data_IF_531099015249
#
_entry.id   IF_531099015249
#
_cell.length_a   1.000
_cell.length_b   1.000
_cell.length_c   1.000
_cell.angle_alpha   90.00
_cell.angle_beta   90.00
_cell.angle_gamma   90.00
#
_symmetry.space_group_name_H-M   'P 1'
#
loop_
_entity.id
_entity.type
_entity.pdbx_description
1 polymer ?
#
# COMPACT_ATOMS: atom_id res chain seq x y z
N UNK A 1 7.12 -9.99 65.43
CA UNK A 1 7.02 -8.72 64.95
C UNK A 1 7.96 -8.24 64.48
N UNK A 2 7.31 -8.09 62.89
CA UNK A 2 8.32 -7.03 62.36
C UNK A 2 9.21 -7.78 60.64
N UNK A 3 8.70 -8.08 59.99
CA UNK A 3 9.76 -8.21 58.56
C UNK A 3 9.62 -6.87 58.44
N UNK A 4 10.48 -6.39 57.47
CA UNK A 4 10.59 -5.44 56.67
C UNK A 4 10.89 -4.91 55.52
N UNK A 5 9.78 -4.15 54.66
CA UNK A 5 9.51 -4.02 53.57
C UNK A 5 10.96 -3.89 52.89
N UNK A 6 10.90 -5.02 51.44
CA UNK A 6 11.63 -4.42 49.93
C UNK A 6 10.87 -4.58 48.86
N UNK A 7 9.68 -3.96 48.52
CA UNK A 7 9.81 -4.10 47.27
C UNK A 7 9.85 -3.16 46.73
N UNK A 8 10.33 -3.50 44.90
CA UNK A 8 11.15 -2.46 44.00
C UNK A 8 10.26 -2.89 42.68
N UNK A 9 9.84 -2.49 41.84
CA UNK A 9 9.32 -2.04 40.90
C UNK A 9 9.46 -3.16 40.05
N UNK A 10 8.04 -3.87 39.80
CA UNK A 10 8.17 -4.21 38.57
C UNK A 10 7.82 -3.15 37.39
N UNK A 11 8.62 -3.48 36.49
CA UNK A 11 8.12 -2.85 34.89
C UNK A 11 6.84 -2.71 34.42
N UNK A 12 5.81 -1.91 34.84
CA UNK A 12 5.08 -1.15 33.96
C UNK A 12 5.25 -0.58 32.73
N UNK A 13 6.27 -1.42 31.42
CA UNK A 13 5.99 -0.96 30.21
C UNK A 13 4.34 -1.01 29.39
N UNK A 14 3.86 0.20 30.17
CA UNK A 14 2.51 0.53 29.45
C UNK A 14 3.08 1.08 28.04
N UNK A 15 2.93 -0.04 27.33
CA UNK A 15 2.55 0.38 25.37
C UNK A 15 1.22 0.93 25.79
N UNK A 16 1.37 2.69 25.13
CA UNK A 16 0.53 3.12 24.47
C UNK A 16 0.06 2.29 23.32
N UNK A 17 -0.59 1.23 23.54
CA UNK A 17 -1.24 0.85 22.05
C UNK A 17 -2.31 2.34 21.93
N UNK A 18 -2.63 2.99 21.12
CA UNK A 18 -3.40 3.97 20.25
C UNK A 18 -4.37 3.01 20.23
N UNK A 19 -5.50 3.63 20.18
CA UNK A 19 -6.70 2.55 19.58
C UNK A 19 -6.90 2.47 18.48
N UNK A 20 -7.04 0.79 17.73
CA UNK A 20 -6.86 0.33 16.80
C UNK A 20 -7.88 1.29 15.61
N UNK A 21 -7.37 2.38 14.79
CA UNK A 21 -8.37 2.52 13.40
C UNK A 21 -8.76 1.92 12.66
N UNK A 22 -9.93 1.85 12.39
CA UNK A 22 -10.99 1.34 11.61
C UNK A 22 -10.44 1.23 10.33
N UNK A 23 -10.27 0.54 9.81
CA UNK A 23 -9.36 0.30 8.04
C UNK A 23 -10.35 0.83 7.30
N UNK A 24 -9.97 1.88 6.31
CA UNK A 24 -11.01 2.49 5.08
C UNK A 24 -11.21 1.56 3.91
N UNK A 25 -12.58 0.98 4.48
CA UNK A 25 -13.25 0.06 3.39
C UNK A 25 -14.50 0.78 2.48
N UNK A 26 -14.95 0.20 1.51
CA UNK A 26 -16.02 1.10 0.84
C UNK A 26 -16.32 -0.16 0.13
N UNK A 27 -17.68 -0.58 0.02
CA UNK A 27 -18.54 -1.11 -1.31
C UNK A 27 -18.89 -0.74 -2.02
N UNK A 28 -17.97 -1.24 -2.91
CA UNK A 28 -18.08 -0.87 -4.54
C UNK A 28 -19.39 -1.08 -5.09
N UNK A 29 -20.54 -1.78 -4.44
CA UNK A 29 -21.69 -1.87 -4.93
C UNK A 29 -22.69 -0.62 -4.83
N UNK A 30 -21.94 0.33 -4.76
CA UNK A 30 -22.81 1.91 -4.42
C UNK A 30 -22.57 2.57 -5.27
N UNK A 31 -21.62 2.30 -6.36
CA UNK A 31 -21.39 2.90 -7.49
C UNK A 31 -22.11 2.27 -8.22
N UNK A 32 -22.60 3.27 -8.96
CA UNK A 32 -23.63 2.40 -10.01
C UNK A 32 -23.36 2.00 -11.41
N UNK A 33 -22.16 2.08 -11.60
CA UNK A 33 -21.23 2.74 -12.70
C UNK A 33 -20.35 0.73 -13.09
N UNK A 34 -20.31 0.27 -14.06
CA UNK A 34 -19.22 -1.02 -14.44
C UNK A 34 -18.15 -0.21 -14.68
N UNK A 35 -16.88 -0.88 -13.98
CA UNK A 35 -15.58 -0.45 -15.08
C UNK A 35 -15.38 -1.37 -16.26
N UNK A 36 -16.18 -1.31 -17.45
CA UNK A 36 -16.27 -2.03 -18.45
C UNK A 36 -15.33 -1.29 -19.42
N UNK A 37 -14.63 -0.24 -19.18
CA UNK A 37 -13.97 0.70 -20.66
C UNK A 37 -13.05 1.44 -19.86
N UNK A 38 -11.69 2.15 -20.38
CA UNK A 38 -11.06 3.41 -20.10
C UNK A 38 -11.61 4.61 -19.74
N UNK A 39 -13.06 4.93 -20.40
CA UNK A 39 -13.49 6.21 -20.18
C UNK A 39 -14.42 5.85 -18.90
N UNK A 40 -15.14 4.84 -18.48
CA UNK A 40 -15.49 4.74 -17.35
C UNK A 40 -14.20 4.75 -16.11
N UNK A 41 -13.75 3.83 -16.58
CA UNK A 41 -12.34 3.84 -15.16
C UNK A 41 -11.92 5.32 -14.94
N UNK A 42 -12.09 6.43 -15.53
CA UNK A 42 -11.84 7.95 -15.79
C UNK A 42 -12.55 8.51 -14.98
N UNK A 43 -14.48 8.12 -15.27
CA UNK A 43 -15.34 8.59 -14.48
C UNK A 43 -14.93 8.74 -12.94
N UNK A 44 -15.09 7.11 -13.06
CA UNK A 44 -15.08 6.53 -11.43
C UNK A 44 -13.88 6.98 -10.80
N UNK A 45 -12.59 7.61 -11.13
CA UNK A 45 -11.65 7.94 -10.93
C UNK A 45 -11.53 9.67 -10.98
N UNK A 46 -11.94 10.40 -11.65
CA UNK A 46 -12.40 11.52 -11.44
C UNK A 46 -13.39 11.98 -9.79
N UNK A 47 -13.79 10.80 -10.05
CA UNK A 47 -15.35 11.06 -8.64
C UNK A 47 -14.24 10.32 -7.30
N UNK A 48 -13.58 9.88 -7.37
CA UNK A 48 -13.00 9.44 -6.22
C UNK A 48 -11.53 10.88 -5.80
N UNK A 49 -10.68 10.91 -6.93
CA UNK A 49 -10.12 11.77 -7.02
C UNK A 49 -10.41 13.64 -5.94
N UNK A 50 -11.83 13.70 -6.48
CA UNK A 50 -12.45 15.17 -6.50
C UNK A 50 -13.04 14.81 -4.46
N UNK A 51 -13.98 13.28 -4.78
CA UNK A 51 -13.93 13.11 -2.88
C UNK A 51 -12.64 12.46 -2.08
N UNK A 52 -11.40 12.70 -2.68
CA UNK A 52 -10.64 12.39 -1.48
C UNK A 52 -9.76 13.84 -1.33
N UNK A 53 -9.63 14.96 -2.52
CA UNK A 53 -8.93 16.45 -2.54
C UNK A 53 -9.78 17.18 -1.50
N UNK A 54 -11.52 16.65 -1.67
CA UNK A 54 -12.18 17.71 -0.86
C UNK A 54 -11.84 17.27 1.16
N UNK A 55 -11.90 15.91 1.07
CA UNK A 55 -11.36 15.35 2.41
C UNK A 55 -9.91 16.08 3.20
N UNK A 56 -9.10 16.48 1.92
CA UNK A 56 -7.66 16.36 1.93
C UNK A 56 -7.92 18.22 2.39
N UNK A 57 -8.40 18.81 1.55
CA UNK A 57 -8.82 20.29 1.98
C UNK A 57 -9.20 20.39 3.38
N UNK A 58 -10.63 19.76 3.60
CA UNK A 58 -11.22 20.06 5.15
C UNK A 58 -9.89 19.54 6.52
N UNK A 59 -9.29 18.95 6.01
CA UNK A 59 -8.11 18.24 7.05
C UNK A 59 -7.10 19.68 7.04
N UNK A 60 -7.27 20.61 6.26
CA UNK A 60 -5.87 21.39 6.18
C UNK A 60 -6.35 22.86 7.07
N UNK A 61 -7.76 22.45 7.10
CA UNK A 61 -8.63 23.58 8.44
C UNK A 61 -8.40 23.21 10.05
N UNK A 62 -7.84 22.15 10.24
CA UNK A 62 -7.56 21.72 11.42
C UNK A 62 -6.34 22.59 12.20
N UNK A 63 -6.56 22.84 13.49
CA UNK A 63 -5.74 23.14 14.22
C UNK A 63 -4.70 21.93 14.51
N UNK A 64 -3.61 22.28 14.97
CA UNK A 64 -2.89 21.28 16.04
C UNK A 64 -3.56 20.52 17.04
N UNK A 65 -4.53 21.07 17.93
CA UNK A 65 -5.49 20.41 18.82
C UNK A 65 -5.96 19.21 18.59
N UNK A 66 -7.03 19.95 17.20
CA UNK A 66 -8.14 18.86 16.52
C UNK A 66 -7.45 17.86 15.54
N UNK A 67 -6.43 17.96 14.98
CA UNK A 67 -5.66 17.04 14.28
C UNK A 67 -5.06 15.97 15.00
N UNK A 68 -3.96 16.48 16.30
CA UNK A 68 -4.00 15.52 17.25
C UNK A 68 -5.00 14.60 17.54
N UNK A 69 -5.93 15.01 17.95
CA UNK A 69 -7.39 14.71 18.26
C UNK A 69 -7.86 13.48 17.22
N UNK A 70 -7.89 13.73 16.13
CA UNK A 70 -8.44 13.44 14.95
C UNK A 70 -7.66 12.27 14.50
N UNK A 71 -6.22 12.28 14.40
CA UNK A 71 -5.47 11.01 14.65
C UNK A 71 -5.24 10.27 15.91
N UNK A 72 -5.99 10.52 16.66
CA UNK A 72 -5.90 9.60 17.71
C UNK A 72 -4.09 9.54 18.31
N UNK A 73 -3.33 11.05 18.26
CA UNK A 73 -2.25 11.15 18.47
C UNK A 73 -1.63 12.24 20.14
N UNK A 74 -0.94 12.09 20.77
CA UNK A 74 -0.52 12.79 22.23
C UNK A 74 0.51 14.15 21.06
N UNK A 75 1.08 13.26 20.41
CA UNK A 75 2.35 14.43 19.54
C UNK A 75 1.93 13.73 18.50
N UNK A 76 2.50 15.32 17.41
CA UNK A 76 2.24 14.75 15.84
C UNK A 76 3.54 15.70 14.94
N UNK A 77 4.02 14.99 14.33
CA UNK A 77 4.97 15.99 13.33
C UNK A 77 4.52 16.63 12.22
N UNK A 78 4.09 18.14 12.55
CA UNK A 78 3.35 18.83 11.39
C UNK A 78 4.07 18.75 10.52
N UNK A 79 5.81 19.11 10.06
CA UNK A 79 6.39 19.35 9.11
C UNK A 79 5.84 18.16 8.25
N UNK A 80 6.19 16.81 9.11
CA UNK A 80 6.08 15.58 7.99
C UNK A 80 4.74 15.75 7.48
N UNK A 81 3.61 15.98 8.40
CA UNK A 81 2.25 15.82 7.47
C UNK A 81 2.23 17.05 6.61
N UNK A 82 2.91 17.97 6.66
CA UNK A 82 2.33 19.08 5.79
C UNK A 82 3.20 18.62 4.14
N UNK A 83 4.62 18.25 4.78
CA UNK A 83 4.92 17.59 3.17
C UNK A 83 4.35 16.47 2.61
N UNK A 84 3.75 15.00 3.39
CA UNK A 84 2.56 14.15 2.91
C UNK A 84 1.58 15.00 1.93
N UNK A 85 0.93 16.29 2.81
CA UNK A 85 -0.11 16.77 2.00
C UNK A 85 -0.02 17.36 0.93
N UNK A 86 1.20 17.90 1.15
CA UNK A 86 1.69 18.74 -0.52
C UNK A 86 2.45 17.49 -1.55
N UNK A 87 2.70 16.73 -1.47
CA UNK A 87 2.71 15.21 -2.28
C UNK A 87 1.55 14.65 -3.14
N UNK A 88 0.23 14.98 -1.70
CA UNK A 88 -0.79 14.40 -1.78
C UNK A 88 -1.40 14.97 -3.31
N UNK A 89 -1.64 16.46 -3.02
CA UNK A 89 -2.09 17.22 -3.91
C UNK A 89 -1.56 17.40 -4.69
N UNK A 90 0.02 17.08 -4.64
CA UNK A 90 0.47 16.89 -6.36
C UNK A 90 -0.04 15.98 -7.36
N UNK A 91 -0.05 14.66 -6.57
CA UNK A 91 -0.46 13.37 -6.85
C UNK A 91 -2.26 13.83 -7.38
N UNK A 92 -2.98 14.10 -6.94
CA UNK A 92 -4.20 14.13 -7.12
C UNK A 92 -4.27 14.81 -8.80
N UNK A 93 -3.39 16.24 -8.88
CA UNK A 93 -3.80 17.25 -9.91
C UNK A 93 -3.21 16.28 -11.01
N UNK A 94 -1.83 15.49 -11.44
CA UNK A 94 -1.40 14.69 -11.87
C UNK A 94 -2.80 13.96 -12.66
N UNK A 95 -3.28 12.91 -11.54
CA UNK A 95 -3.76 12.06 -11.57
C UNK A 95 -5.66 12.53 -12.47
N UNK A 96 -5.88 13.82 -11.76
CA UNK A 96 -7.16 14.33 -12.47
C UNK A 96 -6.65 15.01 -13.86
N UNK A 97 -5.65 15.38 -14.35
CA UNK A 97 -5.49 15.63 -15.13
C UNK A 97 -5.15 14.78 -16.24
N UNK A 98 -5.24 13.68 -16.02
CA UNK A 98 -4.55 12.34 -16.92
C UNK A 98 -6.56 11.97 -16.86
N UNK A 99 -6.96 11.88 -15.89
CA UNK A 99 -8.38 11.28 -16.36
C UNK A 99 -9.02 11.88 -16.79
N UNK A 100 -9.09 13.82 -16.40
CA UNK A 100 -10.36 14.32 -17.49
C UNK A 100 -9.59 14.53 -18.85
N UNK A 101 -8.67 13.59 -19.12
CA UNK A 101 -8.28 13.96 -21.01
C UNK A 101 -9.66 12.77 -21.75
N UNK A 102 -10.51 11.98 -21.45
CA UNK A 102 -11.50 11.20 -21.69
C UNK A 102 -13.03 12.02 -21.23
N UNK A 103 -12.65 13.46 -21.45
CA UNK A 103 -14.10 14.16 -20.81
C UNK A 103 -14.97 14.55 -22.39
N UNK A 104 -15.59 14.10 -22.67
CA UNK A 104 -16.93 14.32 -23.04
C UNK A 104 -18.03 15.20 -23.37
N UNK A 105 -18.54 16.05 -23.73
CA UNK A 105 -19.65 16.80 -23.56
C UNK A 105 -20.82 16.15 -22.69
N UNK A 106 -21.20 16.51 -21.19
CA UNK A 106 -22.09 15.89 -20.32
C UNK A 106 -21.07 14.92 -19.49
N UNK A 107 -19.90 15.01 -20.00
CA UNK A 107 -19.70 13.64 -18.51
C UNK A 107 -19.30 14.00 -17.40
N UNK A 108 -20.26 13.10 -16.05
CA UNK A 108 -20.05 13.31 -14.81
C UNK A 108 -18.36 13.23 -14.07
N UNK A 109 -18.33 14.03 -13.37
CA UNK A 109 -17.70 14.61 -12.46
C UNK A 109 -16.47 15.37 -13.11
N UNK A 110 -16.47 15.76 -14.28
CA UNK A 110 -15.78 16.48 -15.60
C UNK A 110 -15.31 17.55 -15.11
N UNK A 111 -14.61 18.17 -14.66
CA UNK A 111 -14.49 19.50 -14.32
C UNK A 111 -13.50 19.99 -14.72
N UNK A 112 -12.99 21.40 -15.87
CA UNK A 112 -11.43 21.84 -16.08
C UNK A 112 -10.93 22.46 -15.08
N UNK A 113 -9.60 21.49 -15.03
CA UNK A 113 -8.93 22.16 -14.28
C UNK A 113 -7.44 21.57 -14.55
N UNK A 114 -6.71 23.05 -14.84
CA UNK A 114 -5.26 23.37 -15.44
C UNK A 114 -4.50 23.27 -14.49
N UNK A 115 -4.90 23.48 -13.34
CA UNK A 115 -3.74 23.93 -12.04
C UNK A 115 -4.21 23.42 -10.66
N UNK A 116 -3.22 23.80 -9.71
CA UNK A 116 -3.37 23.37 -8.26
C UNK A 116 -4.87 24.48 -7.78
N UNK A 117 -5.04 25.81 -8.02
CA UNK A 117 -6.34 26.35 -7.48
C UNK A 117 -7.07 26.05 -8.24
N UNK A 118 -7.58 25.54 -9.40
CA UNK A 118 -8.67 25.16 -9.90
C UNK A 118 -9.02 23.90 -9.13
N UNK A 119 -8.15 22.88 -8.97
CA UNK A 119 -8.34 21.92 -8.35
C UNK A 119 -8.70 22.04 -6.76
N UNK A 120 -8.21 22.92 -6.25
CA UNK A 120 -8.71 23.00 -4.84
C UNK A 120 -9.92 24.00 -4.73
N UNK A 121 -10.18 24.70 -5.66
CA UNK A 121 -11.36 25.62 -5.95
C UNK A 121 -12.30 24.37 -6.46
N UNK A 122 -12.22 23.18 -6.87
CA UNK A 122 -13.22 22.50 -7.60
C UNK A 122 -13.63 21.48 -5.96
N UNK A 123 -12.12 20.61 -5.37
CA UNK A 123 -12.17 20.25 -4.22
C UNK A 123 -12.81 20.92 -2.98
N UNK A 124 -12.77 22.37 -2.77
CA UNK A 124 -14.23 23.07 -2.20
C UNK A 124 -15.50 23.59 -2.35
N UNK A 125 -16.04 22.64 -3.45
CA UNK A 125 -17.12 22.95 -4.05
C UNK A 125 -17.82 21.42 -4.23
N UNK A 126 -17.28 20.62 -3.88
CA UNK A 126 -17.50 19.18 -4.73
C UNK A 126 -18.38 18.53 -3.16
N UNK A 127 -19.79 18.04 -3.93
CA UNK A 127 -20.85 18.18 -3.66
C UNK A 127 -21.52 17.17 -4.48
N UNK A 128 -22.38 15.65 -3.77
CA UNK A 128 -23.29 14.98 -5.17
C UNK A 128 -24.49 15.75 -4.39
N UNK A 129 -24.83 15.65 -5.33
CA UNK A 129 -26.58 16.29 -5.35
C UNK A 129 -27.56 15.20 -4.83
N UNK A 130 -28.71 15.35 -4.22
CA UNK A 130 -29.50 14.19 -3.54
C UNK A 130 -30.16 13.49 -4.60
N UNK A 131 -30.62 14.28 -5.88
CA UNK A 131 -31.07 13.56 -7.15
C UNK A 131 -30.02 13.16 -7.87
N UNK A 132 -28.83 12.87 -7.81
CA UNK A 132 -27.46 12.63 -8.52
C UNK A 132 -27.53 11.09 -8.51
N UNK A 133 -27.32 10.69 -10.04
CA UNK A 133 -27.23 9.38 -9.78
C UNK A 133 -26.12 8.27 -9.14
N UNK A 134 -25.39 9.26 -8.50
CA UNK A 134 -24.10 8.85 -8.00
C UNK A 134 -24.12 8.89 -6.49
N UNK A 135 -25.29 9.62 -5.98
CA UNK A 135 -25.84 9.55 -4.36
C UNK A 135 -25.33 8.56 -3.58
N UNK A 136 -25.93 7.25 -4.01
CA UNK A 136 -25.88 5.67 -2.81
C UNK A 136 -24.12 5.96 -3.17
N UNK A 137 -22.82 6.39 -3.43
CA UNK A 137 -22.09 6.23 -3.83
C UNK A 137 -21.36 7.21 -2.72
N UNK A 138 -21.81 8.45 -2.64
CA UNK A 138 -21.33 10.06 -1.99
C UNK A 138 -20.54 9.80 -0.33
N UNK A 139 -21.96 9.06 0.54
CA UNK A 139 -21.53 9.00 1.23
C UNK A 139 -20.71 8.16 2.29
N UNK A 140 -20.79 6.91 1.56
CA UNK A 140 -19.52 5.97 1.95
C UNK A 140 -18.01 5.89 1.35
N UNK A 141 -17.96 6.66 -0.15
CA UNK A 141 -16.89 7.44 -0.12
C UNK A 141 -16.02 7.85 0.48
N UNK A 142 -17.06 9.28 0.52
CA UNK A 142 -16.59 10.39 1.91
C UNK A 142 -15.94 9.83 2.99
N UNK A 143 -16.77 8.82 4.16
CA UNK A 143 -16.56 7.67 5.06
C UNK A 143 -14.85 7.19 4.62
N UNK A 144 -14.88 6.47 3.66
CA UNK A 144 -13.57 5.82 3.02
C UNK A 144 -12.54 7.09 2.49
N UNK A 145 -12.37 7.96 1.99
CA UNK A 145 -11.25 8.72 1.95
C UNK A 145 -10.72 9.47 3.19
N UNK A 146 -11.88 10.04 3.70
CA UNK A 146 -11.60 10.65 5.14
C UNK A 146 -10.72 9.69 6.21
N UNK A 147 -11.22 8.19 6.46
CA UNK A 147 -10.35 7.25 6.98
C UNK A 147 -9.19 7.06 6.30
N UNK A 148 -8.92 6.83 4.88
CA UNK A 148 -8.20 6.48 4.28
C UNK A 148 -6.85 7.55 4.58
N UNK A 149 -7.21 8.42 4.22
CA UNK A 149 -6.43 10.21 4.74
C UNK A 149 -6.13 10.12 6.09
N UNK A 150 -6.87 9.62 7.09
CA UNK A 150 -6.28 9.62 8.32
C UNK A 150 -5.10 8.60 8.45
N UNK A 151 -5.27 7.22 8.10
CA UNK A 151 -4.33 6.59 8.20
C UNK A 151 -3.32 7.23 7.28
N UNK A 152 -3.06 7.34 6.38
CA UNK A 152 -1.86 8.19 5.60
C UNK A 152 -1.25 9.47 6.69
N UNK A 153 -1.97 10.40 7.17
CA UNK A 153 -1.70 11.33 7.68
C UNK A 153 -1.31 10.65 9.53
N UNK A 154 -1.71 10.20 9.77
CA UNK A 154 -1.24 9.64 11.23
C UNK A 154 0.29 8.33 11.04
N UNK A 155 0.18 7.99 9.74
CA UNK A 155 1.73 7.49 9.11
C UNK A 155 2.89 8.51 9.17
N UNK A 156 2.48 9.59 8.27
CA UNK A 156 3.38 10.59 8.40
C UNK A 156 3.45 11.65 9.60
N UNK A 157 2.77 11.30 10.09
CA UNK A 157 2.81 12.38 12.21
C UNK A 157 3.26 11.46 12.69
N UNK A 158 3.82 10.59 12.49
CA UNK A 158 5.11 9.43 13.18
C UNK A 158 6.56 9.29 12.44
N UNK A 159 6.86 9.64 11.19
CA UNK A 159 7.29 10.26 10.58
C UNK A 159 9.04 10.98 11.58
N UNK A 160 9.90 10.89 11.06
CA UNK A 160 10.85 9.56 11.06
C UNK A 160 10.77 8.69 12.05
N UNK A 161 10.53 8.83 12.93
CA UNK A 161 10.77 7.82 14.57
C UNK A 161 10.05 6.59 14.31
N UNK A 162 9.29 6.47 13.71
CA UNK A 162 8.54 5.18 13.34
C UNK A 162 8.37 5.64 11.71
N UNK A 163 9.00 5.20 10.53
CA UNK A 163 8.92 4.92 9.13
C UNK A 163 7.97 4.08 8.73
N UNK A 164 7.52 4.64 7.56
CA UNK A 164 7.02 4.01 7.06
C UNK A 164 6.78 4.06 5.16
N UNK A 165 6.03 3.89 4.50
CA UNK A 165 5.94 3.55 3.19
C UNK A 165 5.40 5.05 2.42
N UNK A 166 5.08 5.80 3.08
CA UNK A 166 4.04 7.04 3.02
C UNK A 166 5.42 7.93 2.83
N UNK A 167 6.74 8.01 3.64
CA UNK A 167 7.99 8.78 3.32
C UNK A 167 9.03 8.26 2.61
N UNK A 168 9.55 8.76 1.57
CA UNK A 168 10.54 8.21 1.40
C UNK A 168 11.95 9.15 2.36
N UNK A 169 13.17 8.21 2.46
CA UNK A 169 14.28 8.96 2.94
C UNK A 169 15.52 9.04 2.03
N UNK A 170 15.44 8.61 0.89
CA UNK A 170 16.10 9.06 -0.88
C UNK A 170 15.74 8.39 -1.24
N UNK A 171 16.52 8.29 -2.67
CA UNK A 171 16.43 7.97 -4.21
C UNK A 171 16.77 6.24 -3.80
N UNK A 172 17.67 5.75 -2.98
CA UNK A 172 17.49 4.27 -2.87
C UNK A 172 16.21 3.58 -2.77
N UNK A 173 15.13 4.09 -1.99
CA UNK A 173 13.84 3.77 -2.17
C UNK A 173 13.03 4.15 -3.33
N UNK A 174 11.87 3.01 -3.24
CA UNK A 174 10.96 3.91 -4.32
C UNK A 174 9.71 2.83 -4.09
N UNK A 175 8.50 3.69 -4.75
CA UNK A 175 7.50 3.43 -4.79
C UNK A 175 6.75 3.11 -5.78
N UNK A 176 5.32 3.03 -6.65
CA UNK A 176 4.63 3.45 -7.51
C UNK A 176 4.72 4.93 -8.14
N UNK A 177 5.40 5.64 -7.66
CA UNK A 177 4.90 7.18 -8.29
C UNK A 177 5.48 7.27 -9.71
N UNK A 178 6.60 6.84 -9.91
CA UNK A 178 7.34 6.43 -11.29
C UNK A 178 6.45 5.77 -12.30
N UNK A 179 5.34 4.83 -11.67
CA UNK A 179 4.64 4.35 -12.96
C UNK A 179 4.00 4.90 -13.85
N UNK A 180 3.77 4.76 -15.19
CA UNK A 180 2.48 5.63 -16.38
C UNK A 180 1.65 5.37 -15.69
N UNK A 181 0.67 6.46 -15.97
CA UNK A 181 -0.99 5.83 -15.67
C UNK A 181 -1.59 4.92 -16.34
N UNK A 182 -2.26 4.13 -14.97
CA UNK A 182 -2.94 2.72 -15.53
C UNK A 182 -1.96 1.66 -14.99
N UNK A 183 -1.07 1.64 -14.99
CA UNK A 183 0.07 0.85 -14.79
C UNK A 183 0.35 0.36 -13.01
N UNK A 184 -0.02 -0.97 -12.89
CA UNK A 184 0.06 -1.36 -11.80
C UNK A 184 1.14 -2.24 -11.34
N UNK A 185 1.64 -2.41 -10.22
CA UNK A 185 2.77 -4.10 -10.04
C UNK A 185 1.59 -4.76 -8.85
N UNK A 186 1.98 -5.74 -9.17
CA UNK A 186 1.45 -6.78 -8.41
C UNK A 186 2.72 -7.14 -7.32
N UNK A 187 2.45 -7.14 -5.68
CA UNK A 187 3.45 -7.39 -4.98
C UNK A 187 2.63 -8.45 -3.44
N UNK A 188 3.66 -9.35 -3.52
CA UNK A 188 3.34 -10.05 -2.11
C UNK A 188 4.35 -10.15 -1.20
N UNK A 189 3.59 -10.11 -0.05
CA UNK A 189 4.61 -10.00 1.37
C UNK A 189 4.66 -11.21 2.42
N UNK A 190 5.43 -11.26 2.89
CA UNK A 190 5.55 -12.44 4.04
C UNK A 190 5.37 -13.99 3.67
N UNK A 191 5.55 -14.63 2.34
CA UNK A 191 5.58 -15.97 2.18
C UNK A 191 7.30 -16.45 2.30
N UNK A 192 6.97 -17.68 1.61
CA UNK A 192 6.15 -18.60 1.15
C UNK A 192 5.87 -19.05 2.61
N UNK A 193 4.19 -19.12 2.21
CA UNK A 193 3.41 -20.39 3.01
C UNK A 193 3.86 -21.63 3.25
N UNK A 194 3.52 -22.36 4.10
CA UNK A 194 4.29 -23.48 3.78
C UNK A 194 3.48 -24.67 2.40
N UNK A 195 3.92 -25.53 2.21
CA UNK A 195 3.88 -26.45 0.78
C UNK A 195 2.28 -27.27 0.89
N UNK A 196 2.28 -26.51 -0.32
CA UNK A 196 0.78 -26.97 -0.63
C UNK A 196 -0.64 -25.75 0.14
N UNK A 197 -0.09 -24.59 0.32
CA UNK A 197 -0.56 -23.63 0.77
C UNK A 197 -0.51 -22.09 -0.12
N UNK A 198 -0.78 -21.03 0.28
CA UNK A 198 -1.58 -19.84 -0.44
C UNK A 198 -0.62 -19.23 -1.63
N UNK A 199 0.77 -19.70 -1.00
CA UNK A 199 2.19 -18.86 -2.16
C UNK A 199 1.58 -19.82 -3.27
N UNK A 200 1.84 -21.21 -3.28
CA UNK A 200 1.61 -22.19 -3.90
C UNK A 200 0.06 -21.95 -5.42
N UNK A 201 -0.94 -21.77 -4.60
CA UNK A 201 -2.00 -21.56 -5.45
C UNK A 201 -1.93 -20.18 -6.05
N UNK A 202 -1.31 -19.17 -5.24
CA UNK A 202 -1.44 -17.60 -6.00
C UNK A 202 -0.18 -17.63 -7.16
N UNK A 203 0.96 -18.20 -6.90
CA UNK A 203 1.93 -18.33 -8.12
C UNK A 203 1.45 -19.21 -9.07
N UNK A 204 0.89 -20.43 -9.00
CA UNK A 204 -0.03 -20.87 -10.38
C UNK A 204 -1.31 -20.07 -10.94
N UNK A 205 -1.99 -19.29 -9.92
CA UNK A 205 -2.91 -18.67 -10.91
C UNK A 205 -2.46 -17.52 -11.42
N UNK A 206 -1.46 -16.68 -11.11
CA UNK A 206 -0.36 -15.44 -11.88
C UNK A 206 0.13 -16.25 -13.20
N UNK A 207 0.44 -17.56 -13.21
CA UNK A 207 0.86 -18.37 -14.01
C UNK A 207 -0.28 -18.42 -15.58
N UNK A 208 -1.29 -19.07 -14.85
CA UNK A 208 -2.40 -18.79 -15.96
C UNK A 208 -3.16 -17.97 -16.10
N UNK A 209 -2.93 -17.07 -15.51
CA UNK A 209 -3.45 -15.77 -15.91
C UNK A 209 -2.33 -14.81 -16.95
N UNK A 210 -1.18 -15.03 -17.32
CA UNK A 210 -0.10 -15.18 -18.16
C UNK A 210 0.63 -13.97 -16.99
N UNK A 211 0.19 -13.39 -15.36
CA UNK A 211 1.10 -12.24 -15.29
C UNK A 211 1.93 -12.83 -14.50
N UNK A 212 3.43 -11.69 -14.23
CA UNK A 212 3.93 -12.13 -12.95
C UNK A 212 3.83 -11.22 -11.91
N UNK A 213 4.47 -11.31 -10.30
CA UNK A 213 4.47 -10.08 -9.53
C UNK A 213 6.05 -10.43 -8.74
N UNK A 214 6.09 -9.18 -8.31
CA UNK A 214 7.73 -9.74 -6.97
C UNK A 214 6.80 -10.39 -5.61
N UNK A 215 7.45 -11.07 -5.44
CA UNK A 215 7.58 -11.84 -3.78
C UNK A 215 8.65 -11.50 -3.15
N UNK A 216 7.74 -10.74 -2.29
CA UNK A 216 8.98 -10.34 -0.97
C UNK A 216 8.93 -11.60 -0.09
N UNK A 217 9.86 -12.34 0.27
CA UNK A 217 9.97 -13.82 1.04
C UNK A 217 10.53 -13.36 1.88
N UNK A 218 10.03 -13.87 3.40
CA UNK A 218 11.01 -14.18 4.62
C UNK A 218 12.19 -15.13 4.53
N UNK A 219 13.37 -14.36 4.54
CA UNK A 219 14.80 -15.69 5.20
C UNK A 219 14.44 -16.76 5.83
N UNK A 220 13.86 -17.08 6.98
CA UNK A 220 13.15 -17.94 7.44
C UNK A 220 12.45 -19.09 7.15
N UNK A 221 10.89 -18.73 6.58
CA UNK A 221 10.28 -19.28 5.97
C UNK A 221 10.62 -19.91 4.52
N UNK A 222 11.56 -18.85 3.66
CA UNK A 222 12.25 -19.92 2.73
C UNK A 222 13.04 -21.10 2.97
N UNK A 223 13.88 -21.07 3.65
CA UNK A 223 14.64 -21.55 4.62
C UNK A 223 13.70 -22.75 5.37
N UNK A 224 12.85 -23.13 6.01
CA UNK A 224 11.66 -23.76 6.15
C UNK A 224 10.85 -24.62 5.10
N UNK A 225 11.24 -23.93 4.07
CA UNK A 225 10.27 -24.09 3.16
C UNK A 225 11.13 -25.52 1.97
N UNK A 226 12.14 -24.70 1.88
CA UNK A 226 13.52 -25.84 1.38
C UNK A 226 13.86 -27.24 2.00
N UNK A 227 13.37 -26.96 3.44
CA UNK A 227 14.06 -28.31 4.18
C UNK A 227 12.54 -29.45 4.00
N UNK A 228 11.00 -28.42 4.36
CA UNK A 228 9.94 -29.59 3.78
C UNK A 228 9.82 -29.90 2.54
N UNK A 229 10.68 -29.49 1.38
CA UNK A 229 10.26 -30.00 0.37
C UNK A 229 11.73 -30.08 -0.23
N UNK A 230 12.12 -29.30 -1.41
CA UNK A 230 13.44 -29.20 -2.31
C UNK A 230 13.93 -27.60 -2.54
N UNK A 231 15.61 -27.86 -3.19
CA UNK A 231 15.30 -26.17 -3.68
C UNK A 231 15.01 -26.44 -5.05
N UNK A 232 14.48 -27.58 -5.73
CA UNK A 232 14.26 -27.98 -6.93
C UNK A 232 12.91 -27.11 -6.98
N UNK A 233 11.88 -27.87 -5.72
CA UNK A 233 10.64 -27.12 -5.86
C UNK A 233 10.37 -25.93 -5.31
N UNK A 234 11.20 -25.04 -4.43
CA UNK A 234 10.80 -23.75 -4.36
C UNK A 234 11.65 -22.92 -5.41
N UNK A 235 12.41 -23.49 -6.75
CA UNK A 235 12.59 -22.78 -7.98
C UNK A 235 11.40 -22.81 -8.80
N UNK A 236 11.10 -24.27 -8.92
CA UNK A 236 9.41 -24.50 -9.66
C UNK A 236 8.37 -23.23 -9.04
N UNK A 237 8.10 -23.20 -7.89
CA UNK A 237 6.94 -22.44 -7.31
C UNK A 237 7.37 -20.80 -7.74
N UNK A 238 8.58 -20.28 -7.65
CA UNK A 238 8.90 -19.50 -8.72
C UNK A 238 8.87 -18.94 -10.17
N UNK A 239 8.97 -19.96 -10.61
CA UNK A 239 9.07 -20.08 -11.77
C UNK A 239 7.98 -18.80 -12.75
N UNK A 240 8.71 -17.87 -13.13
CA UNK A 240 8.11 -16.99 -14.25
C UNK A 240 7.80 -15.38 -12.87
N UNK A 241 8.09 -15.96 -11.99
CA UNK A 241 8.01 -14.43 -10.68
C UNK A 241 9.31 -13.71 -10.40
N UNK A 242 8.99 -12.65 -9.90
CA UNK A 242 10.22 -12.07 -9.32
C UNK A 242 10.62 -12.27 -7.80
N UNK A 243 11.36 -12.56 -7.20
CA UNK A 243 11.93 -12.50 -5.57
C UNK A 243 12.76 -11.50 -5.14
N UNK A 244 12.37 -10.97 -4.44
CA UNK A 244 12.95 -9.90 -3.47
C UNK A 244 12.87 -10.24 -1.93
N UNK A 245 13.62 -9.80 -1.30
CA UNK A 245 13.58 -10.16 0.41
C UNK A 245 12.79 -9.24 1.20
N UNK A 246 12.26 -9.70 2.46
CA UNK A 246 11.58 -8.81 3.74
C UNK A 246 12.59 -8.87 4.84
N UNK A 247 13.89 -9.54 4.81
CA UNK A 247 14.45 -9.54 5.85
C UNK A 247 14.66 -11.20 6.17
N UNK A 248 15.02 -11.89 7.56
CA UNK A 248 15.37 -12.91 7.99
C UNK A 248 13.89 -13.25 8.56
N UNK A 249 13.06 -12.35 9.16
CA UNK A 249 12.10 -12.51 9.98
C UNK A 249 11.06 -11.32 10.06
N UNK A 250 9.95 -11.50 10.05
CA UNK A 250 8.81 -9.90 10.35
C UNK A 250 9.02 -9.60 11.38
N UNK A 251 10.22 -8.53 11.36
CA UNK A 251 10.34 -7.28 12.75
C UNK A 251 10.56 -6.32 12.15
N UNK A 252 10.15 -5.20 12.45
CA UNK A 252 10.84 -3.86 12.33
C UNK A 252 12.29 -3.68 12.10
N UNK A 253 12.73 -3.32 11.03
CA UNK A 253 14.19 -3.36 11.01
C UNK A 253 14.45 -1.80 11.54
N UNK A 254 13.88 -0.72 11.68
CA UNK A 254 14.02 0.58 12.40
C UNK A 254 14.80 0.14 13.94
N UNK A 255 14.54 -0.89 14.43
CA UNK A 255 14.97 -0.70 15.93
C UNK A 255 15.82 -1.83 16.23
N UNK A 256 15.49 -2.64 15.15
CA UNK A 256 16.11 -4.44 15.28
C UNK A 256 17.84 -4.42 15.05
N UNK A 257 18.89 -4.65 16.01
CA UNK A 257 19.98 -4.91 16.21
C UNK A 257 20.53 -5.75 14.92
N UNK A 258 19.85 -6.70 14.69
CA UNK A 258 20.25 -7.40 13.35
C UNK A 258 19.95 -7.11 12.22
N UNK A 259 19.09 -6.14 11.98
CA UNK A 259 18.81 -5.58 10.53
C UNK A 259 19.62 -5.59 9.12
N UNK A 260 20.84 -5.51 9.85
CA UNK A 260 21.62 -5.69 8.37
C UNK A 260 21.78 -7.08 7.50
N UNK A 261 22.05 -7.66 8.89
CA UNK A 261 22.70 -9.86 8.59
C UNK A 261 21.13 -9.83 8.13
N UNK A 262 20.26 -9.63 9.09
CA UNK A 262 18.33 -10.08 8.69
C UNK A 262 18.21 -9.86 6.80
N UNK A 263 18.70 -8.76 5.84
CA UNK A 263 18.94 -8.51 4.86
C UNK A 263 19.83 -9.53 4.42
N UNK A 264 21.05 -9.13 4.66
CA UNK A 264 22.18 -9.53 3.67
C UNK A 264 21.91 -11.50 3.59
N UNK A 265 21.74 -11.86 4.78
CA UNK A 265 21.52 -13.41 4.69
C UNK A 265 20.15 -14.10 4.39
N UNK A 266 18.92 -13.11 3.96
CA UNK A 266 17.81 -13.64 3.31
C UNK A 266 18.21 -13.47 1.58
N UNK A 267 18.66 -12.33 0.95
CA UNK A 267 18.90 -11.54 0.31
C UNK A 267 20.26 -13.01 -0.80
N UNK A 268 21.58 -13.44 0.28
CA UNK A 268 21.95 -14.33 -0.17
C UNK A 268 21.38 -15.85 -0.43
N UNK A 269 20.42 -16.27 0.43
CA UNK A 269 19.51 -17.08 0.35
C UNK A 269 18.94 -17.32 -0.54
N UNK A 270 17.98 -15.93 -1.12
CA UNK A 270 17.41 -16.03 -2.45
C UNK A 270 18.56 -16.20 -3.95
N UNK A 271 19.16 -15.63 -3.73
CA UNK A 271 20.03 -15.46 -5.10
C UNK A 271 20.77 -16.62 -5.18
N UNK A 272 21.69 -17.64 -4.06
CA UNK A 272 22.22 -18.78 -4.46
C UNK A 272 20.71 -19.74 -4.75
N UNK A 273 19.55 -19.77 -4.11
CA UNK A 273 18.50 -20.59 -4.66
C UNK A 273 17.74 -20.80 -5.81
N UNK A 274 17.66 -19.57 -6.26
CA UNK A 274 16.63 -19.21 -7.06
C UNK A 274 17.46 -17.74 -7.93
N UNK A 275 19.03 -17.53 -8.44
CA UNK A 275 19.61 -16.42 -8.97
C UNK A 275 18.34 -15.97 -10.56
N UNK A 276 18.14 -16.73 -11.15
CA UNK A 276 17.16 -16.36 -12.30
C UNK A 276 16.21 -15.31 -11.84
N UNK A 277 15.20 -15.82 -10.54
CA UNK A 277 13.89 -15.05 -10.40
C UNK A 277 14.46 -14.11 -9.31
N UNK A 278 15.79 -13.78 -8.81
CA UNK A 278 16.52 -12.47 -7.91
C UNK A 278 15.96 -11.26 -8.40
N UNK A 279 15.66 -10.80 -7.61
CA UNK A 279 15.70 -9.10 -7.80
C UNK A 279 16.27 -8.16 -6.69
N UNK A 280 17.26 -7.74 -6.79
CA UNK A 280 17.89 -6.44 -5.77
C UNK A 280 16.83 -5.94 -5.16
N UNK A 281 15.84 -6.55 -4.62
CA UNK A 281 15.24 -5.08 -3.73
C UNK A 281 14.64 -5.82 -2.38
N UNK A 282 14.46 -5.14 -1.17
CA UNK A 282 14.24 -5.46 -0.24
C UNK A 282 12.74 -4.35 -0.05
N UNK A 283 12.06 -5.25 1.02
CA UNK A 283 10.79 -4.88 1.81
C UNK A 283 10.82 -4.50 3.25
N UNK A 284 10.97 -3.33 3.95
CA UNK A 284 11.11 -3.64 5.64
C UNK A 284 9.71 -3.81 6.10
N UNK A 285 9.33 -4.58 6.57
CA UNK A 285 8.43 -4.96 7.44
C UNK A 285 7.52 -3.86 8.16
N UNK A 286 6.37 -3.60 8.10
CA UNK A 286 5.70 -2.73 8.30
C UNK A 286 6.00 -1.27 7.83
N UNK A 287 6.84 -1.36 6.24
CA UNK A 287 7.50 -0.32 6.22
C UNK A 287 8.62 0.51 7.05
N UNK A 288 9.05 0.07 8.11
CA UNK A 288 9.70 0.77 8.97
C UNK A 288 11.25 -0.02 8.52
N UNK A 289 12.20 1.34 8.67
CA UNK A 289 13.56 0.90 8.21
C UNK A 289 13.97 2.36 8.37
N UNK A 290 15.40 1.91 9.06
CA UNK A 290 15.86 3.16 9.48
C UNK A 290 16.40 4.58 8.77
N UNK A 291 16.65 6.03 9.04
CA UNK A 291 17.01 6.54 8.21
C UNK A 291 18.53 7.04 7.40
N UNK A 292 18.92 6.21 8.32
CA UNK A 292 20.83 6.35 8.15
C UNK A 292 21.10 4.97 7.37
N UNK A 293 19.94 4.35 6.74
CA UNK A 293 20.47 2.94 6.11
C UNK A 293 20.90 3.38 4.68
N UNK A 294 20.99 4.10 4.18
CA UNK A 294 20.89 4.79 2.83
C UNK A 294 22.41 3.64 2.14
N UNK A 295 23.58 4.36 3.03
CA UNK A 295 25.00 3.68 2.69
C UNK A 295 24.90 2.29 2.30
N UNK A 296 24.18 1.29 3.69
CA UNK A 296 24.24 0.12 3.70
C UNK A 296 23.22 -0.30 2.01
N UNK A 297 22.84 -0.27 1.84
CA UNK A 297 21.50 -0.75 0.42
C UNK A 297 22.58 0.14 -0.51
N UNK A 298 23.26 1.18 -1.18
CA UNK A 298 24.08 1.31 -2.04
C UNK A 298 25.67 0.21 -1.93
N UNK A 299 25.92 -0.17 -0.31
CA UNK A 299 26.98 -1.27 -0.75
C UNK A 299 26.52 -2.29 -1.07
N UNK A 300 25.19 -3.08 -0.52
CA UNK A 300 24.88 -4.22 -1.16
C UNK A 300 23.89 -4.45 -2.42
N UNK A 301 24.03 -3.23 -3.06
CA UNK A 301 23.46 -2.97 -4.29
C UNK A 301 21.73 -3.23 -4.48
N UNK A 302 21.32 -3.00 -3.04
CA UNK A 302 19.78 -3.50 -2.90
C UNK A 302 19.09 -1.80 -2.98
N UNK A 303 17.90 -1.95 -3.60
CA UNK A 303 16.77 -0.75 -3.05
C UNK A 303 15.71 -1.32 -2.37
N UNK A 304 15.16 -0.03 -1.91
CA UNK A 304 13.98 -0.81 -0.50
C UNK A 304 12.47 -0.35 -1.41
N UNK A 305 12.17 -1.01 -1.33
CA UNK A 305 10.65 -1.35 -2.36
C UNK A 305 9.48 -1.16 -1.32
N UNK A 306 8.82 0.05 -1.86
CA UNK A 306 8.07 0.68 -1.03
C UNK A 306 6.63 -0.02 -1.47
N UNK A 307 5.43 0.73 -1.10
CA UNK A 307 4.14 0.74 -1.84
C UNK A 307 2.83 1.71 -1.89
N UNK A 308 1.74 2.04 -2.52
CA UNK A 308 1.11 2.64 -2.30
C UNK A 308 -0.40 2.29 -2.01
N UNK A 309 -0.53 0.98 -2.48
CA UNK A 309 -2.23 0.39 -2.55
C UNK A 309 -1.96 -0.42 -1.81
N UNK A 310 -2.44 -0.48 -0.57
CA UNK A 310 -2.70 -1.61 0.53
C UNK A 310 -3.99 -1.75 1.02
N UNK A 311 -3.68 -3.56 0.35
CA UNK A 311 -5.06 -4.42 0.20
C UNK A 311 -5.61 -4.22 1.92
N UNK A 312 -4.82 -4.39 3.26
CA UNK A 312 -4.90 -4.70 4.41
C UNK A 312 -5.75 -6.01 4.46
N UNK A 313 -5.32 -7.01 4.02
CA UNK A 313 -5.99 -8.56 3.87
C UNK A 313 -5.33 -9.29 5.28
N UNK A 314 -4.10 -8.51 5.97
CA UNK A 314 -3.68 -9.36 7.40
C UNK A 314 -4.42 -9.72 8.82
N UNK A 315 -4.28 -10.78 9.49
CA UNK A 315 -5.34 -11.02 10.52
C UNK A 315 -5.55 -10.10 10.73
N UNK A 316 -6.77 -9.57 11.17
CA UNK A 316 -8.02 -8.53 11.90
C UNK A 316 -8.20 -7.71 11.42
N UNK A 317 -7.58 -7.51 10.08
CA UNK A 317 -8.16 -6.36 9.11
C UNK A 317 -9.65 -6.81 8.35
N UNK A 318 -9.13 -6.09 7.27
CA UNK A 318 -10.50 -6.18 6.45
C UNK A 318 -10.72 -7.89 5.80
N UNK A 319 -12.02 -7.97 5.51
CA UNK A 319 -12.24 -9.39 4.70
C UNK A 319 -11.29 -9.25 3.33
N UNK A 320 -11.74 -10.52 2.49
CA UNK A 320 -11.32 -10.39 1.60
C UNK A 320 -11.97 -9.71 0.02
N UNK A 321 -13.25 -9.59 0.20
CA UNK A 321 -13.91 -9.14 -0.72
C UNK A 321 -13.46 -7.08 -0.19
N UNK A 322 -13.91 -7.38 1.13
CA UNK A 322 -13.56 -5.43 1.54
C UNK A 322 -12.04 -5.43 1.20
N UNK A 323 -10.88 -6.08 1.43
CA UNK A 323 -9.69 -6.04 0.58
C UNK A 323 -9.57 -5.90 -0.95
N UNK A 324 -10.31 -6.87 -1.50
CA UNK A 324 -10.34 -6.20 -3.08
C UNK A 324 -11.04 -4.71 -3.81
N UNK A 325 -12.17 -4.33 -2.73
CA UNK A 325 -13.02 -3.53 -3.13
C UNK A 325 -12.08 -2.20 -2.37
N UNK A 326 -11.44 -2.43 -1.44
CA UNK A 326 -10.21 -1.16 -1.09
C UNK A 326 -9.15 -0.67 -2.09
N UNK A 327 -8.62 -1.64 -2.83
CA UNK A 327 -7.93 -1.66 -3.80
C UNK A 327 -7.98 -1.48 -5.13
N UNK A 328 -9.49 -1.76 -5.43
CA UNK A 328 -9.77 -1.06 -6.78
C UNK A 328 -10.19 0.48 -6.37
N UNK A 329 -10.61 0.63 -5.20
CA UNK A 329 -10.86 2.13 -4.49
C UNK A 329 -9.69 2.56 -4.93
N UNK A 330 -8.36 2.39 -4.11
CA UNK A 330 -7.27 2.94 -4.61
C UNK A 330 -6.78 3.07 -5.83
N UNK A 331 -6.84 2.42 -6.27
CA UNK A 331 -6.42 1.96 -8.13
C UNK A 331 -7.06 3.40 -8.56
N UNK A 332 -8.88 3.48 -8.51
CA UNK A 332 -9.31 4.79 -9.00
C UNK A 332 -8.73 6.05 -8.41
N UNK A 333 -8.25 6.44 -7.11
CA UNK A 333 -8.30 7.42 -6.80
C UNK A 333 -6.08 7.71 -7.19
N UNK A 334 -5.20 6.26 -6.77
CA UNK A 334 -4.08 6.70 -7.72
C UNK A 334 -3.79 6.66 -9.08
N UNK A 335 -4.34 5.87 -9.68
CA UNK A 335 -4.25 5.45 -11.28
C UNK A 335 -3.16 4.74 -11.70
N UNK A 336 -2.23 4.60 -10.78
CA UNK A 336 -1.01 3.93 -10.68
C UNK A 336 -0.76 3.64 -9.14
N UNK A 337 0.00 2.50 -9.39
CA UNK A 337 1.18 2.19 -7.97
C UNK A 337 1.13 0.93 -7.81
N UNK A 338 1.69 0.43 -6.95
CA UNK A 338 2.22 -0.85 -6.10
C UNK A 338 1.56 -1.05 -5.32
N UNK A 339 0.89 -2.36 -5.75
CA UNK A 339 -0.28 -3.29 -4.93
C UNK A 339 0.60 -3.92 -3.75
N UNK A 340 0.13 -4.19 -2.89
CA UNK A 340 0.33 -5.31 -1.77
C UNK A 340 -0.36 -5.74 -1.45
N UNK A 341 -0.27 -7.20 -1.63
CA UNK A 341 -1.44 -8.36 -0.70
C UNK A 341 0.05 -9.62 0.08
N UNK A 342 -0.92 -10.12 0.97
CA UNK A 342 -0.12 -10.86 1.55
C UNK A 342 -0.16 -12.50 1.09
N UNK A 343 1.11 -13.56 0.54
CA UNK A 343 0.97 -14.64 -0.17
C UNK A 343 0.74 -15.59 1.28
N UNK A 344 0.71 -14.88 2.26
CA UNK A 344 0.65 -16.19 3.55
C UNK A 344 -0.90 -16.35 3.70
N UNK A 345 -1.76 -15.56 3.57
CA UNK A 345 -2.96 -14.99 3.89
C UNK A 345 -4.20 -15.52 2.40
N UNK A 346 -5.30 -16.43 3.38
CA UNK A 346 -6.38 -16.96 2.03
C UNK A 346 -7.04 -15.84 1.29
N UNK A 347 -7.23 -14.65 1.94
CA UNK A 347 -7.60 -13.40 1.40
C UNK A 347 -7.54 -13.01 0.15
N UNK A 348 -5.72 -13.07 -0.22
CA UNK A 348 -5.63 -13.06 -1.39
C UNK A 348 -6.28 -13.46 -2.34
N UNK A 349 -6.54 -14.71 -2.23
CA UNK A 349 -6.84 -15.62 -3.11
C UNK A 349 -8.48 -15.63 -3.54
N UNK A 350 -8.87 -14.96 -2.67
CA UNK A 350 -10.42 -14.39 -3.50
C UNK A 350 -10.22 -12.92 -3.77
N UNK A 351 -9.43 -11.91 -3.21
CA UNK A 351 -9.20 -10.65 -3.48
C UNK A 351 -8.64 -10.10 -5.09
N UNK A 352 -7.42 -11.35 -5.44
CA UNK A 352 -7.08 -10.79 -6.44
C UNK A 352 -8.07 -11.29 -7.47
N UNK A 353 -8.52 -12.09 -7.62
CA UNK A 353 -9.15 -12.93 -8.99
C UNK A 353 -10.29 -11.61 -8.63
N UNK A 354 -11.17 -11.29 -8.20
CA UNK A 354 -12.25 -9.89 -8.01
C UNK A 354 -11.61 -8.32 -8.40
N UNK A 355 -10.38 -8.51 -8.13
CA UNK A 355 -9.49 -6.74 -8.37
C UNK A 355 -9.52 -7.28 -10.20
N UNK A 356 -9.04 -8.35 -10.57
CA UNK A 356 -8.40 -8.49 -12.29
C UNK A 356 -9.68 -8.48 -12.83
N UNK A 357 -11.02 -9.63 -12.42
CA UNK A 357 -12.13 -9.66 -12.87
C UNK A 357 -12.80 -7.79 -13.19
N UNK A 358 -13.17 -7.34 -12.12
CA UNK A 358 -13.72 -5.75 -12.33
C UNK A 358 -12.65 -5.02 -13.27
N UNK A 359 -11.29 -5.47 -13.34
CA UNK A 359 -10.40 -4.26 -14.44
C UNK A 359 -10.11 -4.74 -15.32
N UNK A 360 -10.79 -6.08 -16.05
CA UNK A 360 -9.93 -6.66 -17.48
C UNK A 360 -10.33 -5.80 -18.42
N UNK A 361 -11.49 -4.91 -18.43
CA UNK A 361 -11.48 -4.05 -19.22
C UNK A 361 -11.57 -2.88 -19.45
N UNK A 362 -10.97 -2.45 -18.02
CA UNK A 362 -10.65 -0.38 -17.97
C UNK A 362 -9.52 -0.08 -18.10
N UNK A 363 -8.82 -1.23 -19.43
CA UNK A 363 -7.52 -0.73 -20.17
C UNK A 363 -6.61 -0.70 -19.14
N UNK A 364 -6.07 -0.96 -17.99
CA UNK A 364 -4.99 -1.21 -17.04
C UNK A 364 -3.93 -2.16 -18.21
N UNK A 365 -2.82 -1.42 -17.07
CA UNK A 365 -1.44 -2.17 -17.52
C UNK A 365 -0.96 -2.94 -16.32
N UNK A 366 -0.45 -4.06 -16.08
CA UNK A 366 0.39 -4.59 -15.42
C UNK A 366 1.69 -4.44 -15.22
N UNK A 367 2.27 -4.05 -14.28
CA UNK A 367 4.17 -4.04 -14.58
C UNK A 367 4.23 -4.88 -14.41
N UNK A 368 5.48 -5.30 -15.76
CA UNK A 368 6.18 -6.82 -15.74
C UNK A 368 7.32 -6.62 -14.29
N UNK A 369 7.41 -7.62 -13.35
CA UNK A 369 8.07 -7.31 -12.51
C UNK A 369 9.43 -7.51 -12.38
N UNK A 370 10.26 -7.55 -13.20
CA UNK A 370 11.35 -7.89 -13.75
C UNK A 370 11.82 -6.06 -14.48
N UNK A 371 11.51 -5.57 -14.90
CA UNK A 371 11.22 -3.97 -15.13
C UNK A 371 10.65 -3.20 -14.06
N UNK A 372 10.40 -3.59 -12.37
CA UNK A 372 9.94 -3.04 -11.35
C UNK A 372 11.42 -1.94 -10.83
N UNK A 373 10.96 -0.69 -10.85
CA UNK A 373 11.81 0.10 -9.89
C UNK A 373 13.16 0.37 -10.68
N UNK A 374 12.88 0.01 -12.02
CA UNK A 374 14.26 -0.04 -12.67
C UNK A 374 14.14 1.57 -13.25
#
# INVERSE_FOLDING_TARGET
MRLALLLSACLLCLNAQAAPVDVASLDRGTWPEKLVSPALFDVASRAEILMFAHGLLASEALDDAALKQRLGLKIINLAAIDDLRRQLWQRLLENYTFAQQSCEEDASFCYLVENMDDLREQAGKFEVSDNSFYIGWAEPSRHFHERYLDELLRKAALFPQISSEVARFGDHERNGDELNDRMFLLTFDGGPAPVSGNTDWLTDYLRKQKMNATFFVLGSSLQTRVERSSAADVQALYQGQCVGVQGWQYRSHSHWVDWQSSITRSAGLVQNLMPENYVPLFRPPYGQRRADSQGFFQQQGLQVALWDIDSQDEPGKLKADESAQRVLTLMLLWRKGVIVFHDTQDKARVALPMVLQATAQSGLGWQECREAFR
#
